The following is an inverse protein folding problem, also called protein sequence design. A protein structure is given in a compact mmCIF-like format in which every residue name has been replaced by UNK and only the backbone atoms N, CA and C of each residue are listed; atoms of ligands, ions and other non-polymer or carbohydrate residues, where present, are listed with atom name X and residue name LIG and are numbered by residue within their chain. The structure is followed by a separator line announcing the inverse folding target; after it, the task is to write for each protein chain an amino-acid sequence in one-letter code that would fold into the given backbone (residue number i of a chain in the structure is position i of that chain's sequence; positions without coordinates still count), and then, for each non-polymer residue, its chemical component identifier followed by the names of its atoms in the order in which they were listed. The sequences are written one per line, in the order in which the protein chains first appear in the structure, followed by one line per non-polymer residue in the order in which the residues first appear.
data_IF_262374453745
#
_entry.id   IF_262374453745
#
_cell.length_a   1.000
_cell.length_b   1.000
_cell.length_c   1.000
_cell.angle_alpha   90.00
_cell.angle_beta   90.00
_cell.angle_gamma   90.00
#
_symmetry.space_group_name_H-M   'P 1'
#
loop_
_entity.id
_entity.type
_entity.pdbx_description
1 polymer ?
#
# COMPACT_ATOMS: atom_id res chain seq x y z
N UNK A 1 25.75 -14.22 22.23
CA UNK A 1 26.94 -14.86 21.47
C UNK A 1 26.57 -16.17 22.00
N UNK A 2 25.72 -16.90 21.90
CA UNK A 2 25.74 -18.85 22.16
C UNK A 2 26.66 -19.28 20.78
N UNK A 3 27.76 -19.70 20.96
CA UNK A 3 28.40 -20.83 19.77
C UNK A 3 27.72 -21.86 20.09
N UNK A 4 26.84 -22.36 18.80
CA UNK A 4 26.76 -24.30 18.46
C UNK A 4 27.96 -24.70 18.06
N UNK A 5 27.73 -25.95 18.67
CA UNK A 5 29.12 -27.06 18.78
C UNK A 5 29.43 -27.15 17.21
N UNK A 6 28.71 -27.00 16.21
CA UNK A 6 28.86 -27.26 15.20
C UNK A 6 29.24 -26.50 13.85
N UNK A 7 29.58 -25.57 14.04
CA UNK A 7 30.15 -24.45 13.06
C UNK A 7 29.32 -23.93 12.19
N UNK A 8 28.34 -24.03 12.24
CA UNK A 8 27.22 -23.25 11.32
C UNK A 8 27.10 -21.86 12.13
N UNK A 9 27.05 -20.26 11.78
CA UNK A 9 26.77 -19.65 12.21
C UNK A 9 25.23 -19.27 11.82
N UNK A 10 24.41 -19.20 13.03
CA UNK A 10 23.07 -19.08 13.51
C UNK A 10 22.96 -18.02 13.12
N UNK A 11 22.22 -17.54 12.11
CA UNK A 11 22.25 -16.04 11.68
C UNK A 11 20.36 -16.60 12.52
N UNK A 12 20.20 -15.36 12.84
CA UNK A 12 18.85 -14.91 13.61
C UNK A 12 18.12 -14.54 12.25
N UNK A 13 16.88 -15.92 11.85
CA UNK A 13 16.14 -15.72 10.38
C UNK A 13 14.94 -13.88 10.64
N UNK A 14 15.72 -13.27 9.99
CA UNK A 14 15.04 -12.07 9.56
C UNK A 14 13.78 -12.29 8.52
N UNK A 15 13.51 -12.86 7.89
CA UNK A 15 12.50 -13.38 7.40
C UNK A 15 11.08 -13.38 7.67
N UNK A 16 10.59 -11.81 7.14
CA UNK A 16 9.08 -11.58 7.10
C UNK A 16 9.40 -12.47 5.80
N UNK A 17 8.28 -13.93 6.24
CA UNK A 17 8.25 -15.10 5.45
C UNK A 17 6.71 -14.88 4.47
N UNK A 18 5.99 -14.27 5.42
CA UNK A 18 4.71 -14.29 3.96
C UNK A 18 3.90 -12.71 4.14
N UNK A 19 3.55 -12.03 2.71
CA UNK A 19 2.94 -11.17 3.17
C UNK A 19 1.17 -12.02 3.25
N UNK A 20 0.40 -11.60 4.11
CA UNK A 20 -1.10 -11.78 4.32
C UNK A 20 -1.89 -11.44 3.70
N UNK A 21 -1.89 -9.47 3.17
CA UNK A 21 -2.87 -8.72 3.21
C UNK A 21 -2.41 -7.81 2.07
N UNK A 22 -2.86 -7.40 1.18
CA UNK A 22 -2.78 -6.15 0.28
C UNK A 22 -4.12 -5.59 0.42
N UNK A 23 -3.96 -4.14 1.21
CA UNK A 23 -5.21 -3.22 0.93
C UNK A 23 -4.88 -2.18 0.14
N UNK A 24 -6.25 -1.40 -0.74
CA UNK A 24 -6.52 -0.83 -1.86
C UNK A 24 -7.38 0.35 -1.17
N UNK A 25 -7.43 1.50 -0.78
CA UNK A 25 -8.13 2.55 -0.28
C UNK A 25 -8.38 3.79 -1.20
N UNK A 26 -9.16 4.48 -2.03
CA UNK A 26 -9.31 5.72 -2.80
C UNK A 26 -8.40 5.33 -4.23
N UNK A 27 -8.18 4.37 -4.69
CA UNK A 27 -7.16 4.13 -5.79
C UNK A 27 -8.31 3.39 -7.10
N UNK A 28 -8.00 4.00 -8.39
CA UNK A 28 -8.93 4.09 -9.56
C UNK A 28 -10.12 3.48 -9.32
N UNK A 29 -10.80 2.28 -9.70
CA UNK A 29 -12.62 1.92 -9.24
C UNK A 29 -12.61 0.94 -7.63
N UNK A 30 -11.37 1.10 -7.02
CA UNK A 30 -11.17 0.42 -5.32
C UNK A 30 -11.61 1.66 -4.82
N UNK A 31 -12.48 1.75 -4.12
CA UNK A 31 -13.10 2.44 -3.31
C UNK A 31 -12.21 1.77 -1.11
N UNK A 32 -12.61 0.28 -0.64
CA UNK A 32 -11.44 -0.36 -0.20
C UNK A 32 -11.74 -1.89 -0.16
N UNK A 33 -10.80 -2.03 -0.57
CA UNK A 33 -10.69 -2.98 -0.89
C UNK A 33 -9.47 -4.41 -0.23
N UNK A 34 -9.47 -5.38 0.34
CA UNK A 34 -8.56 -6.22 0.93
C UNK A 34 -8.39 -7.52 -0.07
N UNK A 35 -7.03 -7.72 -0.42
CA UNK A 35 -6.55 -8.47 -1.35
C UNK A 35 -5.56 -9.87 -0.20
N UNK A 36 -6.25 -10.91 -0.40
CA UNK A 36 -5.81 -11.96 0.69
C UNK A 36 -4.49 -12.62 -0.29
N UNK A 37 -3.48 -12.79 0.34
CA UNK A 37 -2.38 -13.68 -0.33
C UNK A 37 -2.61 -15.18 0.33
N UNK A 38 -2.45 -16.40 -0.59
CA UNK A 38 -2.07 -17.66 -0.27
C UNK A 38 -0.39 -18.16 -0.20
N UNK A 39 0.36 -18.05 0.89
CA UNK A 39 1.41 -18.59 1.47
C UNK A 39 2.39 -17.77 0.11
N UNK A 40 1.91 -16.21 0.74
CA UNK A 40 3.06 -15.12 -0.45
C UNK A 40 2.78 -15.27 -1.91
N UNK A 41 1.60 -15.39 -2.49
CA UNK A 41 1.15 -15.55 -3.52
C UNK A 41 0.03 -15.20 -3.82
N UNK A 42 -0.18 -14.38 -4.69
CA UNK A 42 -1.38 -13.94 -5.27
C UNK A 42 -1.81 -14.22 -6.62
N UNK A 43 -2.91 -14.60 -6.60
CA UNK A 43 -4.06 -14.93 -8.25
C UNK A 43 -4.66 -13.67 -8.07
N UNK A 44 -4.51 -13.38 -9.14
CA UNK A 44 -5.41 -12.20 -9.64
C UNK A 44 -5.99 -12.89 -11.05
N UNK A 45 -6.91 -13.41 -10.64
CA UNK A 45 -7.89 -13.68 -12.01
C UNK A 45 -9.05 -12.82 -12.75
N UNK A 46 -8.90 -12.60 -13.72
CA UNK A 46 -10.03 -11.08 -14.65
C UNK A 46 -10.31 -11.56 -15.67
N UNK A 47 -11.57 -11.03 -16.52
CA UNK A 47 -11.98 -11.32 -17.51
C UNK A 47 -10.63 -10.42 -18.06
N UNK A 48 -10.05 -10.94 -19.76
CA UNK A 48 -9.20 -10.23 -20.36
C UNK A 48 -9.91 -8.78 -21.01
N UNK A 49 -8.92 -8.30 -20.85
CA UNK A 49 -9.80 -6.91 -21.81
C UNK A 49 -9.59 -5.48 -20.98
N UNK A 50 -10.08 -5.38 -19.58
CA UNK A 50 -10.18 -3.78 -18.63
C UNK A 50 -9.01 -3.62 -18.36
N UNK A 51 -8.13 -3.60 -18.39
CA UNK A 51 -6.95 -3.33 -17.62
C UNK A 51 -6.74 -3.47 -15.96
N UNK A 52 -7.78 -3.84 -15.43
CA UNK A 52 -8.25 -3.50 -14.13
C UNK A 52 -6.96 -4.73 -13.21
N UNK A 53 -6.83 -6.05 -13.93
CA UNK A 53 -5.48 -6.45 -13.34
C UNK A 53 -4.29 -6.52 -13.72
N UNK A 54 -3.70 -5.61 -14.75
CA UNK A 54 -2.25 -4.99 -15.25
C UNK A 54 -1.59 -3.81 -14.35
N UNK A 55 -3.10 -3.51 -13.63
CA UNK A 55 -3.07 -1.89 -12.85
C UNK A 55 -2.60 -2.51 -11.60
N UNK A 56 -3.21 -3.47 -11.04
CA UNK A 56 -3.26 -4.28 -9.50
C UNK A 56 -1.72 -4.55 -9.17
N UNK A 57 -1.03 -5.43 -10.61
CA UNK A 57 0.53 -5.52 -10.56
C UNK A 57 1.31 -4.69 -10.33
N UNK A 58 1.08 -3.48 -10.65
CA UNK A 58 2.06 -2.22 -10.65
C UNK A 58 1.51 -1.90 -9.28
N UNK A 59 0.71 -1.81 -8.39
CA UNK A 59 0.50 -1.30 -6.77
C UNK A 59 1.35 -1.40 -6.14
N UNK A 60 1.38 -3.04 -6.28
CA UNK A 60 2.65 -3.63 -4.75
C UNK A 60 4.00 -3.06 -5.31
N UNK A 61 4.40 -3.42 -6.21
CA UNK A 61 5.87 -2.97 -6.48
C UNK A 61 5.46 -1.32 -5.67
N UNK A 62 4.89 -0.52 -5.96
CA UNK A 62 4.79 1.09 -5.74
C UNK A 62 4.70 1.18 -4.35
N UNK A 63 4.38 -0.12 -3.55
CA UNK A 63 4.55 -0.46 -1.95
C UNK A 63 5.67 -0.11 -1.48
N UNK A 64 6.74 -1.47 -2.43
CA UNK A 64 7.68 -1.74 -1.59
C UNK A 64 9.17 -1.03 -2.07
N UNK A 65 8.55 -0.02 -3.29
CA UNK A 65 10.02 0.88 -3.87
C UNK A 65 9.85 2.21 -4.27
N UNK A 66 8.43 2.26 -3.70
CA UNK A 66 8.33 3.92 -3.61
C UNK A 66 8.20 4.47 -4.67
N UNK A 67 8.10 3.94 -5.81
CA UNK A 67 8.84 4.66 -7.54
C UNK A 67 7.36 4.88 -8.29
N UNK A 68 6.95 6.07 -7.83
CA UNK A 68 6.32 6.72 -8.88
C UNK A 68 6.47 7.38 -10.04
N UNK A 69 7.05 6.86 -10.64
CA UNK A 69 7.53 7.32 -11.86
C UNK A 69 6.26 6.22 -13.00
N UNK A 70 5.97 7.02 -14.00
CA UNK A 70 4.74 6.63 -14.98
C UNK A 70 4.99 5.53 -15.64
N UNK A 71 5.87 5.09 -15.78
CA UNK A 71 5.77 3.38 -16.13
C UNK A 71 6.59 2.55 -15.04
N UNK A 72 6.53 2.58 -13.88
CA UNK A 72 6.13 1.43 -13.01
C UNK A 72 4.61 1.65 -12.38
N UNK A 73 3.73 2.55 -13.01
CA UNK A 73 2.27 2.04 -12.77
C UNK A 73 1.44 2.34 -14.26
N UNK A 74 2.19 2.48 -15.40
CA UNK A 74 0.85 1.89 -16.45
C UNK A 74 2.03 1.06 -16.99
N UNK A 75 1.87 -0.64 -16.74
CA UNK A 75 2.46 -1.55 -17.77
C UNK A 75 2.27 -1.52 -18.75
N UNK A 76 1.26 -0.45 -19.80
CA UNK A 76 1.03 -0.97 -21.20
C UNK A 76 2.18 0.38 -22.03
N UNK A 77 2.76 1.62 -20.92
CA UNK A 77 3.81 2.04 -21.26
C UNK A 77 3.36 3.11 -21.74
N UNK A 78 2.04 3.81 -21.70
CA UNK A 78 1.60 5.00 -22.01
C UNK A 78 2.15 5.80 -20.91
N UNK A 79 2.99 7.21 -21.50
CA UNK A 79 3.34 8.18 -20.32
C UNK A 79 2.24 9.31 -19.47
N UNK A 80 1.52 8.56 -20.53
CA UNK A 80 0.46 10.13 -19.76
C UNK A 80 -0.18 9.67 -18.80
N UNK A 81 -0.49 8.20 -17.79
CA UNK A 81 -0.91 8.57 -16.19
C UNK A 81 0.19 8.75 -15.46
N UNK A 82 0.03 9.53 -14.76
CA UNK A 82 0.40 10.60 -13.13
C UNK A 82 -0.17 9.57 -12.65
N UNK A 83 0.58 9.45 -11.94
CA UNK A 83 0.13 8.67 -10.06
C UNK A 83 -1.35 9.17 -9.56
N UNK A 84 -1.39 11.04 -9.65
CA UNK A 84 -2.76 11.41 -9.76
C UNK A 84 -4.34 11.25 -10.69
N UNK A 85 -3.65 10.12 -11.16
CA UNK A 85 -5.10 10.03 -12.17
C UNK A 85 -5.60 8.94 -11.60
N UNK A 86 -5.00 8.21 -10.86
CA UNK A 86 -5.53 6.93 -9.70
C UNK A 86 -6.27 7.15 -9.02
N UNK A 87 -6.39 8.41 -8.50
CA UNK A 87 -7.24 9.28 -7.58
C UNK A 87 -7.99 9.92 -7.95
N UNK A 88 -7.69 10.67 -9.11
CA UNK A 88 -8.89 12.16 -9.47
C UNK A 88 -9.81 11.38 -10.93
N UNK A 89 -9.81 10.18 -11.40
CA UNK A 89 -10.14 9.82 -12.12
C UNK A 89 -9.75 10.73 -13.84
N UNK A 90 -10.93 9.91 -14.91
CA UNK A 90 -10.24 10.57 -15.97
C UNK A 90 -11.03 12.25 -16.21
N UNK A 91 -10.74 13.21 -17.21
CA UNK A 91 -11.16 14.25 -18.09
C UNK A 91 -10.66 15.33 -16.92
N UNK A 92 -12.14 15.98 -16.43
CA UNK A 92 -11.81 17.26 -15.44
C UNK A 92 -11.74 17.02 -13.91
N UNK A 93 -11.37 15.60 -13.93
CA UNK A 93 -11.00 14.79 -12.61
C UNK A 93 -12.99 14.78 -11.88
N UNK A 94 -13.61 13.39 -11.86
CA UNK A 94 -14.52 13.17 -10.41
C UNK A 94 -14.45 13.87 -9.09
N UNK A 95 -13.10 13.89 -9.09
CA UNK A 95 -12.69 14.99 -7.84
C UNK A 95 -11.44 15.79 -7.70
N UNK A 96 -11.69 16.84 -6.93
CA UNK A 96 -10.96 18.15 -6.75
C UNK A 96 -9.47 17.91 -6.05
N UNK A 97 -9.92 17.00 -5.41
CA UNK A 97 -8.61 16.36 -3.78
C UNK A 97 -9.50 15.27 -3.02
N UNK A 98 -8.33 14.35 -3.21
CA UNK A 98 -8.36 12.81 -2.96
C UNK A 98 -7.49 12.33 -2.45
N UNK A 99 -7.91 11.87 -0.91
CA UNK A 99 -6.03 10.37 -0.41
C UNK A 99 -6.67 9.36 -0.75
N UNK A 100 -5.54 8.51 -1.05
CA UNK A 100 -5.46 7.24 -1.68
C UNK A 100 -4.59 6.18 -0.24
N UNK A 101 -4.60 5.38 -0.19
CA UNK A 101 -3.54 4.00 0.71
C UNK A 101 -3.24 2.76 -0.29
N UNK A 102 -2.07 2.71 -0.46
CA UNK A 102 -1.68 1.20 -0.73
C UNK A 102 -1.11 0.54 0.65
N UNK A 103 -1.50 -0.58 1.03
CA UNK A 103 -0.53 -1.31 2.24
C UNK A 103 -0.14 -2.68 1.68
N UNK A 104 0.65 -3.63 2.48
CA UNK A 104 0.65 -4.69 2.64
C UNK A 104 1.43 -5.19 3.95
N UNK A 105 0.19 -6.20 4.59
CA UNK A 105 0.40 -6.78 5.87
C UNK A 105 1.30 -8.21 6.28
N UNK A 106 2.47 -7.89 6.79
CA UNK A 106 3.28 -9.49 6.65
C UNK A 106 2.90 -9.85 7.82
N UNK A 107 3.10 -11.13 8.12
CA UNK A 107 2.83 -12.24 9.37
C UNK A 107 3.88 -12.54 9.43
N UNK A 108 4.95 -13.00 10.54
CA UNK A 108 5.86 -13.52 10.94
C UNK A 108 5.74 -14.76 12.06
N UNK A 109 5.35 -16.10 11.37
CA UNK A 109 4.63 -17.24 11.98
C UNK A 109 5.40 -17.61 13.08
N UNK A 110 6.88 -17.66 13.42
CA UNK A 110 7.78 -17.99 14.65
C UNK A 110 7.56 -16.81 15.24
N UNK A 111 7.66 -15.54 15.15
CA UNK A 111 7.10 -14.56 16.23
C UNK A 111 5.92 -13.99 16.67
N UNK A 112 4.70 -14.53 15.38
CA UNK A 112 3.67 -14.06 15.74
C UNK A 112 3.47 -12.88 15.58
N UNK A 113 4.01 -12.16 14.67
CA UNK A 113 4.30 -11.27 14.96
C UNK A 113 3.76 -10.32 13.39
N UNK A 114 2.97 -9.25 13.21
CA UNK A 114 2.42 -8.57 12.13
C UNK A 114 3.55 -7.26 12.31
N UNK A 115 3.87 -7.09 11.06
CA UNK A 115 4.24 -5.94 10.38
C UNK A 115 2.87 -5.47 8.84
N UNK A 116 2.41 -4.26 8.98
CA UNK A 116 2.50 -3.11 8.01
C UNK A 116 2.85 -2.55 7.40
N UNK A 117 3.31 -1.94 6.23
CA UNK A 117 3.91 -1.29 5.83
C UNK A 117 3.15 -0.41 4.50
N UNK A 118 3.02 0.94 4.33
CA UNK A 118 2.43 1.08 2.95
C UNK A 118 2.55 2.67 2.71
N UNK A 119 2.11 3.45 1.77
CA UNK A 119 2.06 4.21 1.14
C UNK A 119 0.61 5.21 1.32
N UNK A 120 1.22 6.31 1.33
CA UNK A 120 -0.31 7.21 1.41
C UNK A 120 -0.08 8.34 0.70
N UNK A 121 -1.07 8.48 -0.47
CA UNK A 121 -0.82 9.67 -1.48
C UNK A 121 -2.30 10.72 -1.53
N UNK A 122 -1.36 12.28 -1.73
CA UNK A 122 -3.12 12.73 -1.60
C UNK A 122 -2.63 13.67 -3.34
N UNK A 123 -4.00 13.46 -3.91
CA UNK A 123 -3.71 14.33 -5.09
C UNK A 123 -4.62 15.60 -5.33
N UNK A 124 -4.38 16.52 -6.05
CA UNK A 124 -5.21 17.55 -6.14
C UNK A 124 -5.42 18.25 -7.16
N UNK A 125 -6.67 18.35 -7.74
CA UNK A 125 -6.65 19.96 -9.58
C UNK A 125 -5.55 20.36 -9.16
N UNK A 126 -4.65 20.35 -10.33
CA UNK A 126 -3.25 21.65 -10.41
C UNK A 126 -2.56 21.77 -9.38
N UNK A 127 -2.39 20.59 -8.89
CA UNK A 127 -1.46 21.29 -7.44
C UNK A 127 -0.90 19.91 -7.44
N UNK A 128 1.17 19.90 -6.84
CA UNK A 128 1.72 18.56 -7.12
C UNK A 128 1.49 17.34 -5.98
N UNK A 129 1.36 16.25 -6.13
CA UNK A 129 0.49 15.13 -5.35
C UNK A 129 1.50 14.88 -4.24
N UNK A 130 0.92 14.76 -2.89
CA UNK A 130 1.81 14.96 -1.55
C UNK A 130 1.83 13.24 -1.62
N UNK A 131 2.95 12.64 -1.20
CA UNK A 131 3.36 10.95 -0.80
C UNK A 131 3.95 11.23 0.17
N UNK A 132 3.20 9.68 1.20
CA UNK A 132 4.22 9.20 1.98
C UNK A 132 4.59 7.93 2.70
N UNK A 133 5.49 7.30 3.44
CA UNK A 133 5.34 6.14 3.79
C UNK A 133 5.03 6.11 4.83
N UNK A 134 4.44 5.13 5.28
CA UNK A 134 3.87 4.62 6.66
C UNK A 134 4.49 2.98 7.19
N UNK A 135 4.56 3.10 8.16
CA UNK A 135 4.91 1.58 8.82
C UNK A 135 4.13 1.13 10.36
N UNK A 136 3.68 0.22 10.45
CA UNK A 136 3.50 -0.01 12.22
C UNK A 136 4.09 -1.83 12.34
N UNK A 137 4.79 -1.19 13.43
CA UNK A 137 5.31 -2.56 13.65
C UNK A 137 5.33 -3.11 15.41
N UNK A 138 4.15 -2.79 15.98
CA UNK A 138 3.46 -2.91 17.23
C UNK A 138 2.55 -3.70 17.53
N UNK A 139 2.46 -4.68 16.12
CA UNK A 139 1.37 -6.11 16.37
C UNK A 139 0.09 -5.15 15.84
N UNK A 140 -0.32 -4.30 15.66
CA UNK A 140 -1.44 -3.56 15.40
C UNK A 140 -1.79 -3.67 14.09
N UNK A 141 -3.21 -4.12 13.32
CA UNK A 141 -3.27 -4.53 12.00
C UNK A 141 -5.10 -3.32 11.38
N UNK A 142 -4.49 -3.01 10.27
CA UNK A 142 -5.31 -2.49 9.41
C UNK A 142 -6.59 -3.08 9.69
N UNK A 143 -7.93 -2.33 9.70
CA UNK A 143 -9.40 -2.61 9.59
C UNK A 143 -9.07 -3.50 10.96
N UNK A 144 -8.43 -3.76 11.97
CA UNK A 144 -8.65 -4.64 13.11
C UNK A 144 -8.36 -3.95 14.19
N UNK A 145 -7.31 -3.31 14.20
CA UNK A 145 -6.73 -2.60 15.77
C UNK A 145 -7.00 -1.15 15.47
N UNK A 146 -6.84 -1.09 13.83
CA UNK A 146 -7.31 0.63 13.64
C UNK A 146 -7.77 0.79 12.27
N UNK A 147 -7.81 2.14 11.88
CA UNK A 147 -8.58 2.36 10.25
C UNK A 147 -7.57 3.43 9.66
N UNK A 148 -7.54 3.36 7.94
CA UNK A 148 -6.59 4.57 7.58
C UNK A 148 -7.97 5.48 7.46
N UNK A 149 -9.28 5.42 8.04
CA UNK A 149 -10.17 6.06 7.84
C UNK A 149 -11.05 6.82 8.77
N UNK A 150 -11.55 7.67 9.04
CA UNK A 150 -12.70 8.01 9.81
C UNK A 150 -13.96 7.43 9.39
N UNK A 151 -15.05 7.11 9.83
CA UNK A 151 -16.48 7.15 9.27
C UNK A 151 -17.24 8.92 10.16
N UNK A 152 -17.81 8.96 9.19
CA UNK A 152 -18.91 10.36 9.78
C UNK A 152 -20.32 9.91 9.06
N UNK A 153 -21.27 11.09 9.19
CA UNK A 153 -22.24 10.94 8.41
C UNK A 153 -22.10 11.25 6.99
N UNK A 154 -21.28 11.72 6.78
CA UNK A 154 -20.43 12.03 4.79
C UNK A 154 -20.19 10.77 4.47
N UNK A 155 -19.74 10.10 5.39
CA UNK A 155 -19.23 8.53 4.70
C UNK A 155 -17.69 8.40 5.56
N UNK A 156 -17.13 6.88 4.50
CA UNK A 156 -15.41 6.95 5.02
C UNK A 156 -14.37 8.28 4.25
N UNK A 157 -14.09 8.71 5.55
CA UNK A 157 -12.99 10.01 5.02
C UNK A 157 -11.78 9.54 5.38
N UNK A 158 -10.79 9.25 4.40
CA UNK A 158 -9.41 8.87 4.87
C UNK A 158 -8.58 9.69 5.37
N UNK A 159 -7.82 9.30 6.18
CA UNK A 159 -6.43 9.87 6.96
C UNK A 159 -5.99 10.81 6.59
N UNK A 160 -5.46 11.66 6.83
CA UNK A 160 -4.36 12.29 6.80
C UNK A 160 -3.01 11.95 6.98
N UNK A 161 -2.06 12.35 6.76
CA UNK A 161 -0.49 12.11 6.73
C UNK A 161 -0.78 12.38 8.04
N UNK A 162 -0.94 13.32 8.34
CA UNK A 162 -0.91 14.23 10.16
C UNK A 162 -1.56 12.69 11.54
N UNK A 163 -2.62 12.59 10.89
CA UNK A 163 -3.53 12.24 11.47
C UNK A 163 -3.21 10.14 11.34
N UNK A 164 -2.61 9.60 10.27
CA UNK A 164 -1.38 8.47 10.02
C UNK A 164 -0.45 8.49 11.57
N UNK A 165 0.80 10.03 11.34
CA UNK A 165 1.19 10.00 12.10
C UNK A 165 1.00 9.71 13.58
N UNK A 166 0.22 10.09 13.95
CA UNK A 166 -0.60 9.67 15.44
C UNK A 166 -0.85 7.90 15.83
N UNK A 167 -0.44 7.66 14.63
CA UNK A 167 -1.23 5.83 14.69
C UNK A 167 -0.36 4.94 13.96
N UNK A 168 1.60 5.64 13.66
CA UNK A 168 1.95 4.59 12.82
C UNK A 168 3.50 5.55 12.41
N UNK A 169 4.43 4.71 12.07
CA UNK A 169 5.67 5.69 11.58
C UNK A 169 5.45 5.93 10.45
N UNK A 170 5.93 7.28 10.10
CA UNK A 170 5.52 7.82 9.00
C UNK A 170 7.08 8.58 8.29
N UNK A 171 6.94 8.59 6.80
CA UNK A 171 8.14 9.56 6.70
C UNK A 171 8.13 10.14 5.20
N UNK A 172 8.43 10.80 4.68
CA UNK A 172 8.48 11.39 3.48
C UNK A 172 9.54 10.44 2.11
N UNK A 173 8.39 10.05 1.28
CA UNK A 173 9.35 9.21 0.27
C UNK A 173 10.11 10.16 -0.96
N UNK A 174 11.20 10.06 -1.21
CA UNK A 174 11.57 11.12 -1.68
C UNK A 174 11.52 11.19 -3.66
N UNK A 175 11.90 12.57 -3.64
CA UNK A 175 11.16 13.12 -4.99
C UNK A 175 12.23 12.41 -6.15
#
# INVERSE_FOLDING_TARGET
MVKSEDGELDMPDYTLEFVDISGILNFWFYEDEEIYFADGRLLLRGANGAGKTVTMQSLIPLVLDGDKRPWCLDPFGSKDRKIEYYLLGEGDGAHINRTGYLYLEFYHPQHRRYVTIGIGLRARKNARPLFWGFAVTDNRRVGKDFNLFDTDYEGKRLLSERAVAGIAWVWRVGG
#
